data_IF_361686064979
#
_entry.id   IF_361686064979
#
_cell.length_a   1.000
_cell.length_b   1.000
_cell.length_c   1.000
_cell.angle_alpha   90.00
_cell.angle_beta   90.00
_cell.angle_gamma   90.00
#
_symmetry.space_group_name_H-M   'P 1'
#
loop_
_entity.id
_entity.type
_entity.pdbx_description
1 polymer ?
#
# COMPACT_ATOMS: atom_id res chain seq x y z
N UNK A 1 -12.51 1.53 31.04
CA UNK A 1 -11.51 1.76 29.15
C UNK A 1 -11.40 2.91 29.13
N UNK A 2 -10.89 3.42 27.90
CA UNK A 2 -10.76 4.76 28.04
C UNK A 2 -10.81 5.48 27.32
N UNK A 3 -12.36 4.73 26.39
CA UNK A 3 -13.25 5.22 25.44
C UNK A 3 -12.41 5.89 24.01
N UNK A 4 -11.13 5.42 23.60
CA UNK A 4 -10.56 5.31 22.69
C UNK A 4 -11.09 4.40 21.70
N UNK A 5 -11.17 4.92 20.58
CA UNK A 5 -11.25 3.64 19.23
C UNK A 5 -10.02 4.35 18.06
N UNK A 6 -9.23 3.35 17.79
CA UNK A 6 -8.00 2.74 16.92
C UNK A 6 -8.11 2.71 15.79
N UNK A 7 -8.92 3.44 14.71
CA UNK A 7 -8.38 3.15 12.94
C UNK A 7 -7.28 2.83 12.88
N UNK A 8 -7.05 2.30 12.33
CA UNK A 8 -5.93 2.01 11.55
C UNK A 8 -5.87 2.31 10.34
N UNK A 9 -4.72 2.29 9.70
CA UNK A 9 -4.30 2.88 8.26
C UNK A 9 -3.55 1.97 7.63
N UNK A 10 -3.64 1.82 6.63
CA UNK A 10 -2.72 0.87 5.09
C UNK A 10 -2.92 1.84 4.09
N UNK A 11 -1.86 2.51 3.77
CA UNK A 11 -1.71 3.48 2.76
C UNK A 11 -1.87 2.68 1.33
N UNK A 12 -2.72 3.31 0.41
CA UNK A 12 -2.31 2.62 -0.64
C UNK A 12 -2.85 3.86 -1.85
N UNK A 13 -2.61 3.69 -3.00
CA UNK A 13 -1.35 2.78 -3.48
C UNK A 13 -0.20 3.25 -3.41
N UNK A 14 -0.28 4.58 -2.83
CA UNK A 14 1.20 5.50 -2.98
C UNK A 14 1.79 4.70 -1.38
N UNK A 15 3.19 5.35 -0.96
CA UNK A 15 3.56 4.81 0.24
C UNK A 15 4.39 3.78 0.40
N UNK A 16 3.95 2.70 -0.71
CA UNK A 16 4.56 1.51 -0.29
C UNK A 16 5.68 0.66 -0.90
N UNK A 17 6.87 1.68 -1.04
CA UNK A 17 7.96 1.25 -1.17
C UNK A 17 8.13 0.31 0.00
N UNK A 18 8.03 0.05 1.27
CA UNK A 18 8.42 -0.92 2.00
C UNK A 18 7.31 -2.38 1.92
N UNK A 19 6.26 -2.75 1.45
CA UNK A 19 5.66 -3.70 0.44
C UNK A 19 6.46 -4.34 -0.63
N UNK A 20 6.82 -3.26 -1.51
CA UNK A 20 7.46 -3.37 -2.82
C UNK A 20 9.24 -3.64 -2.93
N UNK A 21 9.60 -3.64 -1.81
CA UNK A 21 11.05 -4.04 -1.76
C UNK A 21 11.18 -5.38 -0.36
N UNK A 22 9.78 -5.85 -0.25
CA UNK A 22 9.69 -7.41 0.63
C UNK A 22 9.28 -7.77 -1.11
N UNK A 23 7.84 -7.72 -1.79
CA UNK A 23 7.60 -8.33 -2.60
C UNK A 23 7.28 -7.44 -3.68
N UNK A 24 8.50 -7.30 -4.77
CA UNK A 24 8.63 -7.06 -5.92
C UNK A 24 7.39 -6.83 -7.05
N UNK A 25 7.48 -8.03 -7.27
CA UNK A 25 6.20 -8.81 -8.59
C UNK A 25 4.69 -7.60 -7.74
N UNK A 26 4.97 -6.90 -7.13
CA UNK A 26 3.08 -6.09 -6.82
C UNK A 26 3.74 -4.88 -7.47
N UNK A 27 4.51 -4.44 -7.83
CA UNK A 27 5.15 -3.22 -8.63
C UNK A 27 5.26 -3.00 -10.06
N UNK A 28 5.01 -2.18 -10.45
CA UNK A 28 4.68 -1.92 -12.51
C UNK A 28 5.88 -2.68 -12.62
N UNK A 29 7.33 -2.01 -12.38
CA UNK A 29 8.61 -2.44 -12.51
C UNK A 29 9.36 -3.76 -12.29
N UNK A 30 8.58 -4.55 -11.49
CA UNK A 30 9.42 -5.83 -10.64
C UNK A 30 10.19 -5.63 -9.65
N UNK A 31 10.65 -4.43 -9.54
CA UNK A 31 11.57 -4.15 -8.86
C UNK A 31 13.58 -4.17 -9.38
N UNK A 32 14.35 -4.00 -9.05
CA UNK A 32 14.22 -4.49 -7.10
C UNK A 32 14.54 -3.09 -6.64
N UNK A 33 13.32 -3.31 -5.65
CA UNK A 33 12.96 -2.11 -4.54
C UNK A 33 13.97 -2.07 -3.68
N UNK A 34 13.79 -0.86 -2.63
CA UNK A 34 14.77 -0.93 -1.40
C UNK A 34 13.71 0.03 -0.19
N UNK A 35 13.47 -0.14 0.31
CA UNK A 35 12.63 0.42 1.82
C UNK A 35 13.50 2.08 1.65
N UNK A 36 12.43 2.55 1.83
CA UNK A 36 13.01 4.05 1.88
C UNK A 36 14.03 4.77 3.11
N UNK A 37 14.95 5.11 3.02
CA UNK A 37 15.83 5.85 4.14
C UNK A 37 15.67 7.49 4.26
N UNK A 38 14.94 7.91 2.96
CA UNK A 38 14.74 9.02 2.99
C UNK A 38 13.32 9.58 2.98
N UNK A 39 12.90 11.10 3.44
CA UNK A 39 11.43 11.14 3.12
C UNK A 39 11.19 11.92 1.73
N UNK A 40 9.78 12.03 1.28
CA UNK A 40 9.61 12.44 0.07
C UNK A 40 8.72 11.49 -0.60
N UNK A 41 8.04 12.14 -1.62
CA UNK A 41 7.19 11.15 -2.60
C UNK A 41 8.14 10.69 -3.62
N UNK A 42 7.16 9.08 -3.77
CA UNK A 42 8.22 8.43 -4.56
C UNK A 42 7.01 7.76 -5.88
N UNK A 43 7.61 7.32 -6.89
CA UNK A 43 7.25 7.26 -8.05
C UNK A 43 6.57 5.27 -8.04
N UNK A 44 8.01 4.88 -7.37
CA UNK A 44 7.27 3.50 -7.55
C UNK A 44 6.30 3.12 -6.39
N UNK A 45 4.88 2.81 -7.31
CA UNK A 45 3.50 2.96 -6.26
C UNK A 45 2.86 1.37 -6.74
N UNK A 46 2.21 1.02 -5.99
CA UNK A 46 1.21 -0.44 -5.97
C UNK A 46 0.85 -0.74 -7.72
N UNK A 47 1.51 -1.54 -8.37
CA UNK A 47 0.28 -1.89 -9.52
C UNK A 47 -0.99 -2.28 -9.41
N UNK A 48 -2.00 -1.23 -9.99
CA UNK A 48 -3.23 -1.51 -9.74
C UNK A 48 -3.93 -2.23 -10.80
N UNK A 49 -3.29 -2.11 -11.87
CA UNK A 49 -3.65 -3.57 -12.76
C UNK A 49 -3.42 -4.68 -12.71
N UNK A 50 -2.78 -5.29 -11.64
CA UNK A 50 -2.27 -6.50 -11.37
C UNK A 50 -2.61 -7.39 -10.29
N UNK A 51 -3.51 -8.33 -10.94
CA UNK A 51 -4.76 -8.99 -10.02
C UNK A 51 -3.41 -9.34 -8.44
N UNK A 52 -2.61 -9.57 -8.35
CA UNK A 52 -1.58 -10.01 -7.00
C UNK A 52 -1.62 -8.45 -6.22
N UNK A 53 -1.15 -8.09 -6.64
CA UNK A 53 -1.44 -6.56 -6.12
C UNK A 53 -2.60 -6.16 -5.18
N UNK A 54 -4.05 -6.36 -6.28
CA UNK A 54 -5.06 -6.24 -5.84
C UNK A 54 -5.39 -7.72 -4.33
N UNK A 55 -5.38 -8.79 -4.95
CA UNK A 55 -4.98 -9.58 -3.54
C UNK A 55 -4.92 -9.54 -2.08
N UNK A 56 -3.25 -9.13 -2.42
CA UNK A 56 -2.22 -8.59 -1.19
C UNK A 56 -3.28 -7.65 -0.49
N UNK A 57 -3.86 -6.53 -1.09
CA UNK A 57 -4.56 -5.88 -0.60
C UNK A 57 -5.85 -6.29 0.33
N UNK A 58 -6.12 -7.22 -0.39
CA UNK A 58 -7.10 -7.92 -0.09
C UNK A 58 -7.22 -8.67 1.32
N UNK A 59 -5.99 -9.33 1.34
CA UNK A 59 -5.85 -10.45 2.08
C UNK A 59 -5.28 -9.55 3.25
N UNK A 60 -4.23 -8.11 3.39
CA UNK A 60 -3.76 -7.07 4.35
C UNK A 60 -4.73 -7.00 5.23
N UNK A 61 -6.08 -5.82 4.48
CA UNK A 61 -7.36 -5.41 4.67
C UNK A 61 -7.99 -6.71 5.63
N UNK A 62 -8.15 -7.96 5.01
CA UNK A 62 -9.34 -8.77 5.90
C UNK A 62 -8.50 -9.39 7.22
N UNK A 63 -7.26 -9.23 7.51
CA UNK A 63 -6.63 -9.13 8.65
C UNK A 63 -6.84 -8.33 9.31
N UNK A 64 -6.41 -6.79 9.23
CA UNK A 64 -6.58 -5.89 9.85
C UNK A 64 -7.99 -5.80 10.64
N UNK A 65 -8.75 -5.75 9.59
CA UNK A 65 -10.36 -5.45 10.17
C UNK A 65 -10.87 -6.86 10.88
N UNK A 66 -10.09 -7.86 11.24
CA UNK A 66 -10.50 -8.81 12.08
C UNK A 66 -9.75 -8.96 13.13
N UNK A 67 -8.64 -8.00 13.31
CA UNK A 67 -7.56 -7.16 14.61
C UNK A 67 -8.39 -5.71 14.96
N UNK A 68 -9.20 -4.95 14.65
CA UNK A 68 -9.50 -3.37 14.79
C UNK A 68 -10.92 -3.62 14.99
N UNK A 69 -11.35 -3.25 15.99
CA UNK A 69 -13.53 -3.06 16.24
C UNK A 69 -13.84 -2.15 15.74
N UNK A 70 -12.99 -1.19 15.04
CA UNK A 70 -13.14 -0.10 14.64
C UNK A 70 -14.59 -0.42 13.25
N UNK A 71 -15.26 0.57 13.14
CA UNK A 71 -16.12 0.64 12.27
C UNK A 71 -15.81 1.05 11.00
N UNK A 72 -14.18 2.00 11.10
CA UNK A 72 -13.67 2.22 10.17
C UNK A 72 -12.49 2.60 9.79
N UNK A 73 -11.74 1.95 8.74
CA UNK A 73 -10.56 1.74 8.13
C UNK A 73 -10.14 2.99 7.35
N UNK A 74 -8.65 3.67 7.68
CA UNK A 74 -8.23 4.28 6.56
C UNK A 74 -7.48 3.74 5.33
N UNK A 75 -7.75 3.83 4.28
CA UNK A 75 -6.90 3.41 3.29
C UNK A 75 -5.65 4.61 2.41
N UNK A 76 -5.50 5.62 3.82
CA UNK A 76 -4.61 6.57 2.48
C UNK A 76 -5.25 7.56 1.63
N UNK A 77 -4.67 7.08 0.55
CA UNK A 77 -4.95 7.60 -1.06
C UNK A 77 -4.27 8.89 -1.14
N UNK A 78 -3.06 9.74 -0.36
CA UNK A 78 -2.01 10.69 -0.97
C UNK A 78 -0.98 10.16 -1.31
N UNK A 79 -0.43 11.24 -1.93
CA UNK A 79 0.91 11.23 -3.13
C UNK A 79 1.39 10.01 -3.46
N UNK A 80 0.31 9.36 -4.53
CA UNK A 80 0.34 8.29 -5.41
C UNK A 80 0.78 8.75 -6.94
N UNK A 81 2.27 9.37 -6.84
CA UNK A 81 2.08 9.48 -8.73
C UNK A 81 1.78 8.21 -9.92
N UNK A 82 1.23 8.93 -10.64
CA UNK A 82 0.61 7.81 -12.30
C UNK A 82 2.04 8.22 -12.92
N UNK A 83 3.42 8.26 -12.26
CA UNK A 83 4.37 7.64 -13.19
C UNK A 83 4.90 6.55 -13.94
N UNK A 84 4.94 5.32 -12.98
CA UNK A 84 5.04 4.60 -13.70
C UNK A 84 3.61 3.29 -13.84
N UNK A 85 2.36 3.98 -13.98
CA UNK A 85 1.15 3.35 -14.78
C UNK A 85 1.30 3.97 -15.92
N UNK A 86 1.57 5.21 -15.98
CA UNK A 86 1.82 5.44 -17.54
C UNK A 86 2.37 4.76 -18.47
N UNK A 87 3.43 4.26 -18.16
CA UNK A 87 4.37 2.74 -19.07
C UNK A 87 4.32 1.37 -18.67
N UNK A 88 3.18 1.56 -17.69
CA UNK A 88 2.86 -0.34 -17.93
C UNK A 88 2.07 -0.30 -18.89
N UNK A 89 2.12 -1.86 -18.98
CA UNK A 89 1.10 -2.13 -20.26
C UNK A 89 0.24 -2.67 -20.17
#
# INVERSE_FOLDING_TARGET
QRYITVIPEIDLPGHMLAALAAYPELGCTGGPYKVATRWGIFDDVLCIGNDKAMRFIEDVLSEVITIFPSKYIHIGGDEAPRTRWKTCP
#
